data_IF_430481652350
#
_entry.id   IF_430481652350
#
_cell.length_a   1.000
_cell.length_b   1.000
_cell.length_c   1.000
_cell.angle_alpha   90.00
_cell.angle_beta   90.00
_cell.angle_gamma   90.00
#
_symmetry.space_group_name_H-M   'P 1'
#
loop_
_entity.id
_entity.type
_entity.pdbx_description
1 polymer ?
#
# COMPACT_ATOMS: atom_id res chain seq x y z
N UNK A 1 30.32 15.52 35.20
CA UNK A 1 28.87 15.26 34.79
C UNK A 1 28.72 14.08 35.72
N UNK A 2 27.45 13.72 36.30
CA UNK A 2 26.76 12.89 37.58
C UNK A 2 26.89 11.31 36.73
N UNK A 3 27.11 10.52 37.04
CA UNK A 3 27.33 9.10 36.33
C UNK A 3 25.53 8.84 36.16
N UNK A 4 25.10 8.72 37.09
CA UNK A 4 23.21 8.83 36.94
C UNK A 4 22.71 10.08 35.90
N UNK A 5 23.50 10.43 35.62
CA UNK A 5 23.34 11.85 34.25
C UNK A 5 23.19 11.53 32.95
N UNK A 6 24.15 10.91 32.69
CA UNK A 6 25.11 10.26 31.66
C UNK A 6 24.45 9.07 31.16
N UNK A 7 23.50 8.17 32.16
CA UNK A 7 22.86 6.81 32.31
C UNK A 7 21.41 7.23 31.81
N UNK A 8 20.53 8.43 32.09
CA UNK A 8 19.44 9.06 31.83
C UNK A 8 19.78 9.20 30.29
N UNK A 9 20.97 10.21 29.96
CA UNK A 9 20.80 10.59 28.01
C UNK A 9 21.29 9.29 27.74
N UNK A 10 21.92 8.32 27.83
CA UNK A 10 21.81 7.09 27.26
C UNK A 10 20.58 6.16 26.99
N UNK A 11 19.51 6.22 27.94
CA UNK A 11 18.31 5.78 28.10
C UNK A 11 17.42 6.84 27.15
N UNK A 12 17.55 7.87 27.64
CA UNK A 12 16.35 9.09 26.56
C UNK A 12 16.83 8.77 24.64
N UNK A 13 18.84 8.48 24.81
CA UNK A 13 18.23 8.72 23.40
C UNK A 13 18.07 7.30 22.69
N UNK A 14 18.12 6.10 23.36
CA UNK A 14 17.44 4.74 22.86
C UNK A 14 16.25 5.11 22.78
N UNK A 15 15.57 5.77 22.91
CA UNK A 15 13.70 5.50 23.06
C UNK A 15 13.63 6.60 21.90
N UNK A 16 14.37 7.40 21.13
CA UNK A 16 14.14 8.87 20.22
C UNK A 16 14.42 7.77 18.96
N UNK A 17 15.11 6.76 18.74
CA UNK A 17 15.41 6.30 17.51
C UNK A 17 14.53 4.95 17.22
N UNK A 18 13.65 4.73 17.47
CA UNK A 18 12.51 3.54 17.22
C UNK A 18 12.05 4.37 15.59
N UNK A 19 12.96 4.60 14.74
CA UNK A 19 11.81 4.58 13.59
C UNK A 19 11.16 3.41 13.01
N UNK A 20 9.96 4.00 13.02
CA UNK A 20 8.42 2.95 12.74
C UNK A 20 9.15 2.34 11.15
N UNK A 21 10.24 1.20 11.23
CA UNK A 21 10.25 0.65 9.54
C UNK A 21 9.04 -0.39 9.41
N UNK A 22 8.84 0.23 7.86
CA UNK A 22 7.46 -0.55 7.07
C UNK A 22 7.92 -1.80 6.95
N UNK A 23 6.87 -2.79 7.01
CA UNK A 23 7.25 -4.22 6.61
C UNK A 23 6.90 -4.20 4.95
N UNK A 24 8.15 -4.72 4.86
CA UNK A 24 7.63 -4.72 3.42
C UNK A 24 7.40 -6.09 2.49
N UNK A 25 7.51 -6.01 1.69
CA UNK A 25 6.52 -7.27 0.65
C UNK A 25 7.15 -7.28 -0.80
N UNK A 26 7.51 -8.25 -1.40
CA UNK A 26 7.92 -7.93 -2.63
C UNK A 26 8.09 -9.27 -3.64
N UNK A 27 6.62 -9.78 -4.19
CA UNK A 27 6.75 -11.03 -5.21
C UNK A 27 6.53 -10.23 -6.68
N UNK A 28 7.57 -11.26 -7.79
CA UNK A 28 7.77 -10.95 -9.19
C UNK A 28 6.29 -11.40 -9.71
N UNK A 29 6.12 -12.88 -9.35
CA UNK A 29 4.54 -13.24 -9.71
C UNK A 29 3.65 -13.45 -8.66
N UNK A 30 1.91 -13.92 -9.29
CA UNK A 30 1.08 -14.56 -8.57
C UNK A 30 1.49 -15.70 -7.84
N UNK A 31 2.54 -16.95 -8.65
CA UNK A 31 2.89 -18.00 -7.73
C UNK A 31 4.11 -17.96 -6.61
N UNK A 32 4.69 -16.99 -6.72
CA UNK A 32 5.50 -16.50 -5.48
C UNK A 32 4.76 -15.82 -4.81
N UNK A 33 3.70 -14.98 -4.50
CA UNK A 33 2.35 -14.32 -3.50
C UNK A 33 1.79 -15.48 -3.12
N UNK A 34 1.26 -16.54 -3.95
CA UNK A 34 0.52 -17.83 -3.59
C UNK A 34 1.36 -18.68 -2.69
N UNK A 35 2.19 -19.20 -2.74
CA UNK A 35 2.97 -19.67 -1.75
C UNK A 35 3.26 -19.76 -0.65
N UNK A 36 3.17 -18.11 -0.22
CA UNK A 36 3.75 -17.45 1.24
C UNK A 36 2.24 -17.98 1.69
N UNK A 37 2.76 -18.00 3.40
CA UNK A 37 1.63 -18.26 4.51
C UNK A 37 1.18 -16.97 4.49
N UNK A 38 -0.01 -16.30 5.45
CA UNK A 38 -1.15 -15.04 5.41
C UNK A 38 -0.39 -14.27 6.09
N UNK A 39 0.86 -14.47 7.18
CA UNK A 39 1.63 -13.67 8.18
C UNK A 39 2.36 -12.79 7.25
N UNK A 40 3.23 -13.66 6.12
CA UNK A 40 4.08 -13.22 5.38
C UNK A 40 3.60 -12.68 3.58
N UNK A 41 2.61 -12.56 3.71
CA UNK A 41 1.84 -12.01 2.38
C UNK A 41 1.93 -10.58 2.27
N UNK A 42 1.21 -9.90 3.60
CA UNK A 42 1.44 -8.35 3.92
C UNK A 42 -0.42 -8.41 3.77
N UNK A 43 -0.24 -6.67 3.59
CA UNK A 43 -1.64 -6.61 3.34
C UNK A 43 -2.34 -5.87 2.04
N UNK A 44 -2.35 -7.02 1.36
CA UNK A 44 -2.54 -7.13 -0.04
C UNK A 44 -4.58 -7.13 0.18
N UNK A 45 -5.29 -6.00 -0.77
CA UNK A 45 -6.27 -6.62 -1.28
C UNK A 45 -7.21 -8.01 -1.70
N UNK A 46 -8.12 -8.64 -1.53
CA UNK A 46 -8.73 -9.98 -1.96
C UNK A 46 -8.68 -9.44 -3.05
N UNK A 47 -8.00 -8.99 -3.87
CA UNK A 47 -8.37 -8.97 -5.75
C UNK A 47 -7.10 -9.26 -6.41
N UNK A 48 -6.51 -10.15 -6.03
CA UNK A 48 -5.11 -10.22 -6.41
C UNK A 48 -5.40 -11.52 -7.23
N UNK A 49 -4.85 -11.67 -8.58
CA UNK A 49 -5.33 -12.95 -9.50
C UNK A 49 -3.72 -13.61 -10.05
N UNK A 50 -4.74 -14.68 -10.50
CA UNK A 50 -2.87 -15.67 -11.24
C UNK A 50 -2.40 -14.66 -12.33
N UNK A 51 -2.61 -13.49 -12.59
CA UNK A 51 -1.65 -12.47 -13.79
C UNK A 51 -0.87 -11.17 -13.56
N UNK A 52 -1.31 -11.38 -11.87
CA UNK A 52 -0.28 -10.63 -11.31
C UNK A 52 0.69 -10.71 -11.05
N UNK A 53 1.81 -9.65 -11.41
CA UNK A 53 3.10 -9.44 -11.64
C UNK A 53 3.30 -8.45 -10.93
N UNK A 54 4.59 -8.45 -9.94
CA UNK A 54 5.37 -7.06 -9.44
C UNK A 54 4.77 -5.98 -8.48
N UNK A 55 4.08 -7.52 -7.47
CA UNK A 55 3.56 -7.18 -6.40
C UNK A 55 4.38 -6.62 -5.26
N UNK A 56 4.15 -5.54 -4.99
CA UNK A 56 5.12 -4.66 -3.74
C UNK A 56 3.41 -4.23 -2.72
N UNK A 57 3.82 -4.24 -1.51
CA UNK A 57 4.11 -3.45 -0.47
C UNK A 57 4.62 -3.65 0.84
N UNK A 58 4.54 -2.03 1.20
CA UNK A 58 4.60 -1.89 2.93
C UNK A 58 3.22 -1.33 3.84
N UNK A 59 3.16 -2.12 4.67
CA UNK A 59 2.48 -2.38 5.84
C UNK A 59 3.03 -1.61 7.16
N UNK A 60 2.50 -0.89 7.88
CA UNK A 60 2.69 0.14 9.31
C UNK A 60 1.48 -0.53 10.46
N UNK A 61 2.13 -0.66 11.28
CA UNK A 61 1.06 -0.63 12.67
C UNK A 61 0.54 -0.11 13.35
N UNK A 62 1.49 1.70 12.92
CA UNK A 62 1.05 2.81 14.12
C UNK A 62 1.23 3.97 13.32
N UNK A 63 0.88 4.56 12.16
CA UNK A 63 -0.69 4.51 12.34
C UNK A 63 -0.64 3.27 11.39
N UNK A 64 -1.94 2.45 11.37
CA UNK A 64 -2.49 1.22 10.53
C UNK A 64 -2.60 1.61 9.04
N UNK A 65 -1.41 1.42 8.15
CA UNK A 65 -1.18 1.61 7.14
C UNK A 65 -0.83 0.80 5.97
N UNK A 66 -1.42 0.61 4.77
CA UNK A 66 -0.37 0.03 3.65
C UNK A 66 -0.64 0.87 2.69
N UNK A 67 0.52 0.84 1.37
CA UNK A 67 0.79 1.02 0.53
C UNK A 67 1.10 -0.40 -0.22
N UNK A 68 0.79 -0.57 -1.42
CA UNK A 68 0.64 -1.37 -1.98
C UNK A 68 0.29 -1.07 -3.80
N UNK A 69 1.29 -1.73 -4.54
CA UNK A 69 0.48 -2.23 -5.84
C UNK A 69 1.08 -3.36 -6.89
N UNK A 70 0.34 -3.77 -8.26
CA UNK A 70 0.73 -4.83 -8.74
C UNK A 70 0.16 -4.25 -10.28
N UNK A 71 0.78 -4.93 -11.18
CA UNK A 71 0.93 -4.95 -12.65
C UNK A 71 -0.81 -6.24 -12.84
N UNK A 72 -1.30 -5.99 -14.23
CA UNK A 72 -1.92 -6.81 -14.39
C UNK A 72 -2.02 -7.18 -15.99
N UNK A 73 -2.76 -8.30 -16.22
CA UNK A 73 -2.87 -7.99 -17.40
C UNK A 73 -4.34 -8.94 -18.63
N UNK A 74 -5.46 -9.15 -17.33
CA UNK A 74 -6.64 -9.42 -17.78
C UNK A 74 -7.31 -8.65 -17.44
N UNK A 75 -7.69 -7.42 -18.22
CA UNK A 75 -8.49 -6.26 -18.01
C UNK A 75 -9.95 -6.87 -17.84
N UNK A 76 -10.60 -8.16 -18.10
CA UNK A 76 -11.81 -8.52 -18.12
C UNK A 76 -12.54 -8.74 -16.57
N UNK A 77 -11.02 -9.15 -15.95
CA UNK A 77 -11.53 -9.67 -14.44
C UNK A 77 -11.51 -8.30 -13.67
N UNK A 78 -10.39 -7.79 -13.72
CA UNK A 78 -11.01 -6.82 -13.12
C UNK A 78 -11.38 -5.25 -13.35
N UNK A 79 -11.95 -5.21 -14.37
CA UNK A 79 -13.46 -4.69 -14.94
C UNK A 79 -14.52 -5.09 -14.40
N UNK A 80 -14.74 -6.20 -14.38
CA UNK A 80 -15.84 -7.24 -13.45
C UNK A 80 -15.85 -6.76 -11.44
N UNK A 81 -14.77 -6.84 -11.36
CA UNK A 81 -14.28 -6.37 -9.93
C UNK A 81 -14.57 -4.78 -9.62
N UNK A 82 -14.21 -4.01 -10.58
CA UNK A 82 -14.53 -2.68 -10.48
C UNK A 82 -16.29 -2.18 -10.45
N UNK A 83 -16.41 -3.27 -11.32
CA UNK A 83 -18.47 -2.62 -11.90
C UNK A 83 -18.73 -3.03 -10.76
N UNK A 84 -18.45 -4.25 -10.09
CA UNK A 84 -19.33 -5.10 -8.54
C UNK A 84 -18.90 -4.21 -7.50
N UNK A 85 -18.13 -3.44 -7.12
CA UNK A 85 -18.22 -3.03 -5.83
C UNK A 85 -18.06 -1.17 -6.32
N UNK A 86 -18.19 -0.36 -4.70
CA UNK A 86 -18.45 0.68 -4.36
C UNK A 86 -17.49 1.94 -5.33
N UNK A 87 -17.80 2.47 -6.15
CA UNK A 87 -17.04 3.48 -6.67
C UNK A 87 -17.03 4.37 -5.88
N UNK A 88 -15.83 4.74 -5.75
CA UNK A 88 -15.36 6.24 -4.79
C UNK A 88 -15.18 7.41 -5.52
N UNK A 89 -14.73 8.46 -5.13
CA UNK A 89 -14.22 9.64 -6.31
C UNK A 89 -12.61 9.36 -5.75
N UNK A 90 -11.75 9.83 -6.82
CA UNK A 90 -10.06 9.90 -7.07
C UNK A 90 -9.96 10.80 -5.52
N UNK A 91 -10.84 12.12 -5.48
CA UNK A 91 -10.59 12.54 -4.21
C UNK A 91 -10.28 12.38 -2.99
N UNK A 92 -11.44 11.34 -2.84
CA UNK A 92 -11.38 10.24 -1.59
C UNK A 92 -9.92 9.57 -1.34
N UNK A 93 -9.51 9.31 -2.55
CA UNK A 93 -8.48 8.05 -2.19
C UNK A 93 -7.36 8.87 -2.40
N UNK A 94 -7.15 10.21 -3.04
CA UNK A 94 -6.37 11.40 -2.76
C UNK A 94 -5.90 11.48 -1.36
N UNK A 95 -7.03 11.67 -0.79
CA UNK A 95 -6.92 12.41 0.99
C UNK A 95 -6.39 11.05 1.60
N UNK A 96 -7.13 9.91 1.29
CA UNK A 96 -6.14 8.85 2.31
C UNK A 96 -4.87 8.28 1.81
N UNK A 97 -4.48 8.82 0.86
CA UNK A 97 -3.10 8.89 0.63
C UNK A 97 -2.01 9.84 1.21
N UNK A 98 -2.62 11.35 0.92
CA UNK A 98 -2.04 12.81 1.67
C UNK A 98 -1.80 12.44 3.22
N UNK A 99 -3.40 11.86 4.01
CA UNK A 99 -3.23 11.40 5.70
C UNK A 99 -1.84 10.85 5.56
N UNK A 100 -1.33 9.88 4.78
CA UNK A 100 -0.16 9.26 5.28
C UNK A 100 0.91 9.30 4.63
N UNK A 101 0.79 10.55 4.11
CA UNK A 101 2.13 11.19 3.19
C UNK A 101 3.46 10.75 3.56
N UNK A 102 3.67 10.74 4.33
CA UNK A 102 5.41 10.48 5.33
C UNK A 102 5.49 9.09 4.98
N UNK A 103 4.61 7.90 5.28
CA UNK A 103 4.90 6.65 4.65
C UNK A 103 4.92 6.38 3.69
N UNK A 104 4.65 7.03 2.56
CA UNK A 104 4.46 6.93 1.01
C UNK A 104 5.98 6.29 0.42
N UNK A 105 5.83 5.75 -0.07
CA UNK A 105 6.65 4.93 -0.72
C UNK A 105 7.47 5.41 -2.09
N UNK A 106 8.43 5.64 -2.14
CA UNK A 106 8.56 6.50 -3.57
C UNK A 106 8.34 5.82 -4.93
N UNK A 107 7.99 4.32 -4.86
CA UNK A 107 7.51 3.56 -6.17
C UNK A 107 6.34 3.33 -6.01
N UNK A 108 5.01 4.50 -5.17
CA UNK A 108 3.99 4.38 -4.54
C UNK A 108 3.31 5.41 -5.86
N UNK A 109 2.51 5.62 -6.48
CA UNK A 109 1.83 6.36 -7.37
C UNK A 109 2.30 7.98 -7.43
N UNK A 110 2.53 8.96 -8.35
CA UNK A 110 2.49 9.89 -8.17
C UNK A 110 1.07 10.83 -9.08
N UNK A 111 0.69 11.39 -7.86
CA UNK A 111 -0.74 11.88 -8.23
C UNK A 111 -1.06 13.16 -8.93
N UNK A 112 -0.03 13.94 -8.84
CA UNK A 112 -0.01 14.85 -9.99
C UNK A 112 0.59 14.72 -11.31
N UNK A 113 1.16 13.82 -12.03
CA UNK A 113 1.32 13.12 -13.07
C UNK A 113 0.30 12.11 -13.67
N UNK A 114 -0.85 11.51 -12.63
CA UNK A 114 -2.14 10.74 -13.07
C UNK A 114 -2.98 11.45 -14.32
N UNK A 115 -3.05 10.81 -15.27
CA UNK A 115 -3.99 10.88 -16.18
C UNK A 115 -5.13 10.17 -15.47
N UNK A 116 -6.34 11.24 -15.29
CA UNK A 116 -7.45 10.75 -14.13
C UNK A 116 -8.99 10.38 -15.29
N UNK A 117 -8.58 10.55 -16.57
CA UNK A 117 -9.32 9.70 -17.48
C UNK A 117 -9.30 8.25 -17.57
N UNK A 118 -8.12 7.84 -17.12
CA UNK A 118 -7.55 6.58 -17.30
C UNK A 118 -7.51 5.93 -16.19
N UNK A 119 -8.15 6.18 -14.89
CA UNK A 119 -8.37 5.61 -14.16
C UNK A 119 -9.70 5.46 -13.22
N UNK A 120 -9.66 4.38 -12.09
CA UNK A 120 -11.28 4.19 -11.83
C UNK A 120 -10.35 3.58 -10.44
N UNK A 121 -11.75 3.82 -9.29
CA UNK A 121 -11.62 4.06 -7.86
C UNK A 121 -12.45 3.26 -7.26
N UNK A 122 -12.54 2.60 -6.11
CA UNK A 122 -12.97 1.68 -5.49
C UNK A 122 -13.05 1.55 -4.43
N UNK A 123 -13.98 1.27 -3.09
CA UNK A 123 -13.24 1.30 -1.81
C UNK A 123 -13.92 -0.89 -1.79
N UNK A 124 -13.13 -1.35 -1.12
CA UNK A 124 -13.32 -2.88 -1.39
C UNK A 124 -12.76 -3.16 0.20
N UNK A 125 -13.49 -3.75 1.03
CA UNK A 125 -13.20 -3.86 2.57
C UNK A 125 -12.26 -2.73 2.94
N UNK A 126 -11.34 -2.73 3.39
CA UNK A 126 -10.54 -1.26 4.36
C UNK A 126 -9.60 -0.97 3.32
N UNK A 127 -9.69 -1.70 1.89
CA UNK A 127 -9.29 -1.06 0.91
C UNK A 127 -9.31 0.15 0.30
N UNK A 128 -8.86 0.97 -0.14
CA UNK A 128 -8.73 2.53 -1.00
C UNK A 128 -8.08 1.50 -2.52
N UNK A 129 -9.08 1.22 -3.63
CA UNK A 129 -7.98 0.53 -4.60
C UNK A 129 -8.08 1.68 -5.63
N UNK A 130 -7.36 1.97 -6.64
CA UNK A 130 -7.02 2.67 -8.07
C UNK A 130 -6.27 1.91 -9.23
N UNK A 131 -7.45 1.63 -9.76
CA UNK A 131 -6.71 0.96 -11.34
C UNK A 131 -6.68 1.77 -12.23
N UNK A 132 -4.97 1.75 -12.86
CA UNK A 132 -4.98 2.79 -14.02
C UNK A 132 -4.74 1.88 -15.13
N UNK A 133 -5.91 1.94 -15.88
CA UNK A 133 -6.24 1.27 -17.16
C UNK A 133 -5.06 1.80 -18.69
N UNK A 134 -4.36 2.25 -18.40
CA UNK A 134 -3.42 2.64 -19.50
C UNK A 134 -2.14 1.73 -18.92
N UNK A 135 -1.88 1.63 -17.74
CA UNK A 135 -0.55 0.87 -17.52
C UNK A 135 -0.91 -0.17 -17.08
N UNK A 136 -1.96 -0.80 -16.57
CA UNK A 136 -2.39 -2.09 -16.26
C UNK A 136 -1.69 -2.33 -15.20
N UNK A 137 -1.73 -1.30 -14.13
CA UNK A 137 -1.40 -1.23 -12.79
C UNK A 137 -2.56 -0.80 -11.36
N UNK A 138 -2.57 -2.27 -10.88
CA UNK A 138 -3.62 -1.25 -9.60
C UNK A 138 -2.36 -0.94 -8.30
N UNK A 139 -3.12 0.14 -7.48
CA UNK A 139 -2.72 0.73 -6.58
C UNK A 139 -3.67 0.51 -5.64
N UNK A 140 -2.96 0.55 -4.29
CA UNK A 140 -3.90 0.68 -2.88
C UNK A 140 -3.42 1.11 -1.66
N UNK A 141 -4.52 2.00 -1.28
CA UNK A 141 -4.39 2.31 0.07
C UNK A 141 -5.12 1.48 1.40
N UNK A 142 -4.64 1.15 2.38
CA UNK A 142 -4.66 0.78 3.63
C UNK A 142 -5.13 1.67 4.68
N UNK A 143 -5.76 2.68 4.62
CA UNK A 143 -5.90 3.74 5.78
C UNK A 143 -7.39 3.60 6.86
N UNK A 144 -6.61 3.76 7.91
CA UNK A 144 -8.00 4.16 8.75
C UNK A 144 -8.85 5.61 8.47
#
# INVERSE_FOLDING_TARGET
MNKIKILLLFVLATLTFSCQKGYKQEYKIFDEFNKKNERNKGWFPSIIYNDATELRNVSYLDPLCAFGKFNYKKSEFYDSIFSANDKISFELFNNKVEQNVKLKPNWFLDLEQLDKSNVEVIKKEEFYILKNNKEKTIYFILSN
#
